data_IF_312563387660
#
_entry.id   IF_312563387660
#
_cell.length_a   1.000
_cell.length_b   1.000
_cell.length_c   1.000
_cell.angle_alpha   90.00
_cell.angle_beta   90.00
_cell.angle_gamma   90.00
#
_symmetry.space_group_name_H-M   'P 1'
#
loop_
_entity.id
_entity.type
_entity.pdbx_description
1 polymer ?
#
# COMPACT_ATOMS: atom_id res chain seq x y z
N UNK A 1 10.45 -8.54 30.28
CA UNK A 1 10.86 -8.18 28.37
C UNK A 1 9.99 -7.52 27.65
N UNK A 2 10.67 -6.07 26.90
CA UNK A 2 9.87 -5.50 26.64
C UNK A 2 9.72 -6.09 24.72
N UNK A 3 8.85 -7.19 24.99
CA UNK A 3 8.62 -7.45 23.49
C UNK A 3 8.20 -6.08 22.29
N UNK A 4 9.46 -6.28 22.00
CA UNK A 4 9.55 -5.27 20.34
C UNK A 4 8.37 -5.31 19.59
N UNK A 5 7.42 -4.50 19.12
CA UNK A 5 6.56 -4.85 18.49
C UNK A 5 7.20 -5.32 17.35
N UNK A 6 6.20 -6.11 16.36
CA UNK A 6 6.97 -6.31 15.09
C UNK A 6 6.50 -5.45 14.02
N UNK A 7 7.94 -4.73 13.52
CA UNK A 7 7.87 -3.44 13.01
C UNK A 7 7.95 -4.05 11.22
N UNK A 8 6.95 -3.46 11.06
CA UNK A 8 6.65 -3.88 9.40
C UNK A 8 7.24 -2.46 8.80
N UNK A 9 7.86 -2.04 7.60
CA UNK A 9 7.84 -0.95 6.98
C UNK A 9 7.07 -0.88 5.67
N UNK A 10 7.09 0.55 5.25
CA UNK A 10 6.36 0.69 4.08
C UNK A 10 7.91 0.85 3.14
N UNK A 11 7.84 -0.13 1.84
CA UNK A 11 8.43 0.28 0.94
C UNK A 11 7.61 0.09 -0.51
N UNK A 12 8.83 0.62 -1.45
CA UNK A 12 8.65 1.15 -3.08
C UNK A 12 8.65 0.12 -4.15
N UNK A 13 7.74 -0.70 -4.18
CA UNK A 13 8.74 -2.14 -5.09
C UNK A 13 8.69 -1.59 -6.58
N UNK A 14 9.23 -1.45 -7.56
CA UNK A 14 9.43 -1.94 -8.79
C UNK A 14 9.78 -2.82 -9.48
N UNK A 15 9.71 -3.57 -10.85
CA UNK A 15 10.59 -4.60 -11.44
C UNK A 15 11.68 -3.86 -11.58
N UNK A 16 12.81 -5.24 -11.53
CA UNK A 16 13.79 -4.59 -11.53
C UNK A 16 14.67 -4.29 -12.76
N UNK A 17 15.40 -3.50 -12.68
CA UNK A 17 15.81 -2.46 -14.07
C UNK A 17 15.32 -1.51 -14.61
N UNK A 18 13.85 -1.31 -13.97
CA UNK A 18 13.19 0.07 -14.14
C UNK A 18 13.96 1.27 -13.54
N UNK A 19 14.09 2.53 -14.65
CA UNK A 19 14.88 3.67 -14.23
C UNK A 19 13.69 4.77 -13.55
N UNK A 20 13.19 4.71 -12.52
CA UNK A 20 12.66 5.80 -12.13
C UNK A 20 13.52 6.34 -10.31
N UNK A 21 13.22 7.37 -10.57
CA UNK A 21 13.96 8.77 -9.33
C UNK A 21 12.83 9.50 -8.86
N UNK A 22 13.12 9.85 -7.86
CA UNK A 22 12.03 10.33 -6.98
C UNK A 22 12.12 12.26 -7.72
N UNK A 23 12.80 12.13 -8.67
CA UNK A 23 12.47 13.48 -9.83
C UNK A 23 11.47 12.92 -11.10
N UNK A 24 11.29 12.29 -11.19
CA UNK A 24 10.57 10.91 -12.67
C UNK A 24 9.26 10.63 -11.60
N UNK A 25 9.16 9.96 -10.48
CA UNK A 25 8.22 9.13 -9.93
C UNK A 25 7.36 9.84 -10.22
N UNK A 26 6.28 11.02 -9.86
CA UNK A 26 5.08 11.59 -9.86
C UNK A 26 5.21 11.51 -11.76
N UNK A 27 5.76 11.45 -12.83
CA UNK A 27 5.45 11.06 -14.29
C UNK A 27 5.24 9.88 -14.18
N UNK A 28 5.31 8.18 -13.63
CA UNK A 28 5.54 7.02 -14.07
C UNK A 28 3.84 7.18 -13.28
N UNK A 29 3.40 5.55 -13.46
CA UNK A 29 2.29 4.92 -13.19
C UNK A 29 2.27 4.01 -11.69
N UNK A 30 1.37 4.44 -11.15
CA UNK A 30 1.37 3.93 -9.41
C UNK A 30 0.58 3.12 -8.82
N UNK A 31 1.19 1.75 -8.34
CA UNK A 31 -0.66 1.26 -7.63
C UNK A 31 -0.22 1.34 -6.16
N UNK A 32 -1.01 2.00 -5.79
CA UNK A 32 -1.07 2.13 -3.85
C UNK A 32 -2.07 0.83 -3.53
N UNK A 33 -1.85 0.23 -2.33
CA UNK A 33 -2.56 -0.51 -1.66
C UNK A 33 -4.31 -0.37 -1.34
N UNK A 34 -4.58 0.92 -1.18
CA UNK A 34 -5.66 1.72 -1.00
C UNK A 34 -5.32 3.39 0.08
N UNK A 35 -6.55 3.79 -0.33
CA UNK A 35 -6.69 5.02 0.56
C UNK A 35 -6.76 5.38 2.23
N UNK A 36 -5.56 6.01 2.54
CA UNK A 36 -5.84 5.59 4.21
C UNK A 36 -5.09 4.45 4.63
N UNK A 37 -4.09 3.51 3.40
CA UNK A 37 -3.50 2.52 4.22
C UNK A 37 -2.12 2.97 4.85
N UNK A 38 -1.52 2.69 5.84
CA UNK A 38 -0.43 2.84 6.59
C UNK A 38 0.74 3.01 5.82
N UNK A 39 1.11 1.69 4.58
CA UNK A 39 2.61 1.59 4.21
C UNK A 39 2.51 1.82 2.72
N UNK A 40 0.95 1.66 2.27
CA UNK A 40 0.76 2.10 0.99
C UNK A 40 -0.09 3.24 0.17
N UNK A 41 -0.15 4.07 1.58
CA UNK A 41 -0.64 5.43 1.24
C UNK A 41 0.08 6.76 2.29
N UNK A 42 -0.50 6.48 3.09
CA UNK A 42 0.11 7.12 4.21
C UNK A 42 1.31 7.83 4.46
N UNK A 43 2.50 6.67 4.74
CA UNK A 43 3.84 7.18 5.09
C UNK A 43 4.32 7.40 3.47
N UNK A 44 4.31 7.24 2.10
CA UNK A 44 4.87 7.12 1.08
C UNK A 44 4.22 9.15 0.59
N UNK A 45 2.92 9.02 0.98
CA UNK A 45 2.34 10.51 0.62
C UNK A 45 3.13 11.76 1.34
N UNK A 46 2.78 11.30 2.86
CA UNK A 46 3.34 11.98 3.54
C UNK A 46 4.67 12.04 3.62
N UNK A 47 5.70 11.56 3.14
CA UNK A 47 6.87 11.85 2.94
C UNK A 47 7.39 12.63 1.98
N UNK A 48 6.33 12.19 0.53
CA UNK A 48 5.99 13.35 -0.77
C UNK A 48 5.54 14.80 -0.51
N UNK A 49 4.92 14.76 0.63
CA UNK A 49 4.30 16.29 1.02
C UNK A 49 5.29 16.92 1.48
N UNK A 50 6.28 16.11 2.71
CA UNK A 50 7.18 17.16 3.80
C UNK A 50 8.50 17.49 2.68
N UNK A 51 8.52 16.62 1.82
CA UNK A 51 10.01 16.89 1.07
C UNK A 51 9.69 17.52 -0.31
N UNK A 52 8.61 17.78 -0.21
CA UNK A 52 7.98 19.35 -1.35
C UNK A 52 7.54 18.44 -2.83
N UNK A 53 7.97 16.95 -2.62
CA UNK A 53 7.27 16.43 -4.24
C UNK A 53 6.22 16.59 -4.38
N UNK A 54 5.44 16.90 -4.06
CA UNK A 54 3.85 17.00 -4.09
C UNK A 54 3.59 18.49 -3.75
N UNK A 55 2.57 19.28 -3.86
CA UNK A 55 2.18 20.41 -3.12
C UNK A 55 0.42 20.65 -3.21
N UNK A 56 -0.05 20.72 -2.14
CA UNK A 56 -1.10 20.78 -1.68
C UNK A 56 -1.87 21.96 -2.12
N UNK A 57 -2.32 22.57 -3.18
CA UNK A 57 -2.40 24.28 -3.66
C UNK A 57 -4.23 24.46 -2.67
N UNK A 58 -4.90 23.63 -3.19
CA UNK A 58 -6.65 23.40 -2.72
C UNK A 58 -6.50 22.53 -1.19
N UNK A 59 -7.57 23.32 -0.30
CA UNK A 59 -8.22 22.68 0.68
C UNK A 59 -8.71 21.13 0.32
N UNK A 60 -8.86 20.74 1.15
CA UNK A 60 -9.17 19.17 0.73
C UNK A 60 -9.17 18.43 -0.51
N UNK A 61 -8.08 18.79 -0.88
CA UNK A 61 -7.59 18.29 -2.37
C UNK A 61 -6.38 17.72 -2.27
N UNK A 62 -6.17 16.72 -1.13
CA UNK A 62 -5.16 15.75 -1.40
C UNK A 62 -5.11 14.87 -2.59
N UNK A 63 -5.88 13.95 -2.55
CA UNK A 63 -5.85 12.79 -3.87
C UNK A 63 -5.82 13.69 -5.00
N UNK A 64 -6.43 14.84 -5.09
CA UNK A 64 -6.59 15.11 -6.07
C UNK A 64 -4.88 16.07 -6.81
N UNK A 65 -4.20 16.25 -5.63
CA UNK A 65 -2.80 17.10 -5.73
C UNK A 65 -1.95 16.16 -5.97
N UNK A 66 -1.91 14.22 -5.53
CA UNK A 66 -1.30 13.32 -5.52
C UNK A 66 -1.68 12.77 -7.56
N UNK A 67 -2.75 13.01 -7.61
CA UNK A 67 -3.46 12.50 -9.17
C UNK A 67 -2.57 13.45 -10.04
N UNK A 68 -2.24 14.81 -9.65
CA UNK A 68 -2.01 15.72 -10.33
C UNK A 68 -0.43 15.56 -10.78
N UNK A 69 -0.12 15.11 -9.39
CA UNK A 69 1.89 14.73 -9.70
C UNK A 69 1.79 13.53 -10.14
N UNK A 70 0.88 12.29 -10.18
CA UNK A 70 0.90 10.66 -10.68
C UNK A 70 0.51 11.09 -12.06
N UNK A 71 1.10 10.18 -12.74
CA UNK A 71 0.19 9.92 -14.09
C UNK A 71 -1.43 8.88 -13.72
N UNK A 72 -0.77 7.81 -14.27
CA UNK A 72 -2.10 6.92 -14.11
C UNK A 72 -1.78 6.24 -12.82
N UNK A 73 -2.85 6.07 -11.84
CA UNK A 73 -3.16 5.52 -10.75
C UNK A 73 -4.05 4.16 -10.64
N UNK A 74 -3.71 3.34 -9.86
CA UNK A 74 -4.94 2.44 -9.27
C UNK A 74 -4.56 3.15 -7.70
N UNK A 75 -5.82 3.40 -6.81
CA UNK A 75 -5.90 3.85 -5.25
C UNK A 75 -7.18 3.07 -5.26
N UNK A 76 -7.87 2.47 -5.00
CA UNK A 76 -8.92 1.74 -4.42
C UNK A 76 -9.37 2.51 -2.96
N UNK A 77 -10.72 2.89 -2.99
CA UNK A 77 -11.47 3.56 -1.78
C UNK A 77 -11.33 4.79 -2.02
N UNK A 78 -10.73 5.75 -3.09
CA UNK A 78 -10.29 7.28 -3.47
C UNK A 78 -11.89 7.73 -4.07
N UNK A 79 -12.83 6.99 -4.65
CA UNK A 79 -14.32 7.39 -4.86
C UNK A 79 -15.01 7.40 -3.98
N UNK A 80 -14.82 6.44 -3.16
CA UNK A 80 -16.12 6.60 -1.52
C UNK A 80 -16.18 7.93 -1.51
N UNK A 81 -17.57 8.40 -1.08
CA UNK A 81 -17.91 8.87 -0.12
C UNK A 81 -16.78 10.20 0.53
N UNK A 82 -16.38 8.61 1.86
CA UNK A 82 -15.61 9.48 2.63
C UNK A 82 -14.40 9.70 2.18
N UNK A 83 -13.82 9.58 1.20
CA UNK A 83 -12.57 10.55 -0.09
C UNK A 83 -13.00 10.96 -0.57
N UNK A 84 -14.04 11.02 -1.60
CA UNK A 84 -14.64 12.12 -2.38
C UNK A 84 -15.65 12.93 -1.88
N UNK A 85 -15.89 13.48 -0.76
CA UNK A 85 -16.73 14.23 -0.20
C UNK A 85 -17.38 15.25 -1.28
N UNK A 86 -16.56 15.87 -2.66
CA UNK A 86 -17.43 16.53 -3.98
C UNK A 86 -17.63 16.16 -5.14
N UNK A 87 -17.20 14.81 -4.40
CA UNK A 87 -17.70 13.84 -5.81
C UNK A 87 -16.70 14.56 -7.37
N UNK A 88 -15.07 15.34 -7.16
CA UNK A 88 -14.56 15.56 -7.91
C UNK A 88 -12.94 14.90 -7.78
N UNK A 89 -12.75 14.22 -7.30
CA UNK A 89 -11.44 13.42 -7.47
C UNK A 89 -11.20 13.23 -9.03
N UNK A 90 -10.37 13.55 -9.30
CA UNK A 90 -9.85 12.98 -10.95
C UNK A 90 -10.19 11.22 -11.29
N UNK A 91 -10.92 11.05 -12.40
CA UNK A 91 -10.83 9.77 -12.90
C UNK A 91 -9.58 9.00 -12.41
N UNK A 92 -8.52 9.21 -13.26
CA UNK A 92 -6.59 8.91 -13.28
C UNK A 92 -6.28 8.02 -12.16
N UNK A 93 -6.98 8.44 -10.33
CA UNK A 93 -6.89 7.71 -9.48
C UNK A 93 -7.40 6.14 -9.65
N UNK A 94 -7.89 5.69 -10.47
CA UNK A 94 -8.75 4.80 -10.67
C UNK A 94 -8.20 3.55 -12.05
N UNK A 95 -7.60 4.56 -12.88
CA UNK A 95 -7.43 4.21 -14.45
C UNK A 95 -6.58 2.84 -14.81
N UNK A 96 -5.73 2.33 -13.71
CA UNK A 96 -4.92 1.34 -13.25
C UNK A 96 -5.93 0.08 -12.68
N UNK A 97 -6.92 0.31 -12.04
CA UNK A 97 -7.97 -0.37 -10.96
C UNK A 97 -8.02 -1.46 -12.13
N UNK A 98 -8.46 -2.59 -11.82
CA UNK A 98 -9.35 -3.69 -13.17
C UNK A 98 -10.67 -4.33 -12.38
N UNK A 99 -10.82 -3.92 -11.09
CA UNK A 99 -12.48 -4.32 -10.84
C UNK A 99 -13.32 -4.07 -11.68
N UNK A 100 -14.11 -4.93 -11.30
CA UNK A 100 -15.92 -4.13 -12.47
C UNK A 100 -17.12 -3.97 -11.78
N UNK A 101 -17.87 -3.66 -12.60
CA UNK A 101 -18.94 -2.77 -11.29
C UNK A 101 -18.54 -2.25 -10.27
N UNK A 102 -19.19 -2.73 -8.89
CA UNK A 102 -19.14 -2.10 -7.68
C UNK A 102 -17.58 -2.30 -6.92
N UNK A 103 -16.99 -2.90 -7.52
CA UNK A 103 -15.80 -3.73 -7.48
C UNK A 103 -14.81 -2.51 -8.07
N UNK A 104 -14.71 -1.95 -8.73
CA UNK A 104 -14.60 -1.16 -9.54
C UNK A 104 -13.58 0.13 -9.04
N UNK A 105 -12.25 0.14 -8.62
CA UNK A 105 -11.68 1.33 -8.04
C UNK A 105 -12.21 0.77 -6.25
N UNK A 106 -12.58 0.16 -5.60
CA UNK A 106 -13.12 -0.10 -4.33
C UNK A 106 -12.36 -0.73 -3.38
N UNK A 107 -12.61 -1.07 -1.99
CA UNK A 107 -11.36 -2.28 -1.09
C UNK A 107 -11.61 -3.46 -1.96
N UNK A 108 -12.44 -3.55 -2.26
CA UNK A 108 -12.79 -4.82 -3.22
C UNK A 108 -11.91 -5.09 -4.91
N UNK A 109 -11.35 -4.22 -5.36
CA UNK A 109 -10.81 -4.32 -5.99
C UNK A 109 -9.69 -5.26 -6.32
N UNK A 110 -9.43 -5.75 -7.56
CA UNK A 110 -8.51 -6.77 -7.66
C UNK A 110 -7.13 -6.25 -7.20
N UNK A 111 -6.85 -5.10 -7.07
CA UNK A 111 -5.56 -4.10 -7.06
C UNK A 111 -6.13 -3.68 -5.70
N UNK A 112 -6.85 -3.85 -4.89
CA UNK A 112 -6.82 -3.24 -3.53
C UNK A 112 -5.91 -4.36 -2.55
N UNK A 113 -5.24 -3.67 -1.82
CA UNK A 113 -4.71 -4.46 -0.63
C UNK A 113 -3.07 -3.97 -0.93
N UNK A 114 -1.84 -5.15 -0.17
CA UNK A 114 -0.75 -4.95 -0.60
C UNK A 114 -0.18 -5.86 -1.26
N UNK A 115 -1.14 -7.18 -1.36
CA UNK A 115 -0.84 -8.18 -2.67
C UNK A 115 -1.93 -7.75 -3.66
N UNK A 116 -3.09 -6.99 -3.43
CA UNK A 116 -3.43 -6.46 -4.91
C UNK A 116 -2.54 -5.28 -5.64
N UNK A 117 -2.07 -4.49 -5.07
CA UNK A 117 -0.94 -3.41 -5.16
C UNK A 117 0.61 -3.79 -5.80
N UNK A 118 0.86 -4.98 -5.64
CA UNK A 118 2.00 -5.94 -5.88
C UNK A 118 1.78 -6.27 -6.99
N UNK A 119 0.41 -7.04 -7.21
CA UNK A 119 -0.44 -7.40 -8.71
C UNK A 119 -0.22 -6.77 -9.62
N UNK A 120 -0.66 -5.82 -9.23
CA UNK A 120 -0.83 -4.06 -10.18
C UNK A 120 0.94 -3.76 -10.82
N UNK A 121 1.91 -4.16 -10.38
CA UNK A 121 2.99 -3.94 -10.82
C UNK A 121 3.57 -5.28 -11.37
N UNK A 122 3.66 -6.63 -10.97
CA UNK A 122 4.15 -7.38 -11.39
C UNK A 122 3.15 -8.23 -13.09
N UNK A 123 1.74 -7.44 -12.74
CA UNK A 123 0.70 -7.61 -13.90
C UNK A 123 1.38 -6.31 -15.43
N UNK A 124 2.61 -6.00 -14.67
CA UNK A 124 3.09 -4.83 -16.10
C UNK A 124 1.95 -3.46 -15.44
N UNK A 125 1.20 -3.10 -15.00
CA UNK A 125 -0.29 -2.28 -15.27
C UNK A 125 0.55 -0.77 -14.74
N UNK A 126 1.15 -0.91 -13.62
CA UNK A 126 1.83 -0.11 -12.67
C UNK A 126 3.60 -0.29 -12.79
N UNK A 127 3.96 1.16 -12.92
CA UNK A 127 5.76 0.83 -12.50
C UNK A 127 6.27 0.51 -11.28
N UNK A 128 5.11 0.90 -10.53
CA UNK A 128 5.76 1.21 -8.73
C UNK A 128 4.53 1.09 -7.77
N UNK A 129 4.71 0.08 -6.64
CA UNK A 129 3.79 0.15 -5.84
C UNK A 129 4.32 0.28 -4.82
N UNK A 130 3.40 1.05 -3.37
CA UNK A 130 3.61 0.94 -2.38
C UNK A 130 3.01 -0.04 -1.08
N UNK A 131 3.96 -0.64 -1.03
CA UNK A 131 3.30 -1.84 -0.06
C UNK A 131 4.17 -2.47 1.31
N UNK A 132 4.11 -3.53 2.04
CA UNK A 132 5.24 -3.24 2.95
C UNK A 132 5.92 -4.34 3.04
N UNK A 133 7.07 -3.91 3.29
CA UNK A 133 8.16 -5.41 3.37
C UNK A 133 8.12 -6.86 3.28
N UNK A 134 6.95 -7.44 3.86
CA UNK A 134 6.78 -8.40 3.99
C UNK A 134 5.62 -9.00 2.93
N UNK A 135 5.29 -8.42 2.02
CA UNK A 135 5.09 -8.28 1.03
C UNK A 135 5.25 -10.05 -0.28
N UNK A 136 6.28 -10.33 0.02
CA UNK A 136 6.70 -10.99 -1.05
C UNK A 136 6.65 -12.54 -0.19
N UNK A 137 6.80 -12.55 1.37
CA UNK A 137 6.36 -13.85 1.81
C UNK A 137 4.98 -14.19 2.01
N UNK A 138 4.25 -12.99 2.25
CA UNK A 138 2.71 -12.94 1.36
C UNK A 138 2.57 -13.83 0.33
N UNK A 139 3.01 -12.95 -1.07
CA UNK A 139 2.52 -13.26 -2.14
C UNK A 139 3.61 -14.62 -2.68
N UNK A 140 4.66 -15.67 -1.74
CA UNK A 140 5.18 -16.66 -2.09
C UNK A 140 3.93 -17.76 -1.31
N UNK A 141 3.06 -17.06 -0.39
CA UNK A 141 2.09 -18.32 0.24
C UNK A 141 1.35 -18.50 -0.95
N UNK A 142 0.42 -17.12 -1.40
CA UNK A 142 -0.19 -17.31 -2.27
C UNK A 142 0.12 -18.06 -3.64
N UNK A 143 0.74 -18.11 -3.80
CA UNK A 143 1.10 -18.66 -5.49
C UNK A 143 0.99 -20.41 -4.54
N UNK A 144 1.60 -20.30 -3.27
CA UNK A 144 2.01 -21.92 -2.89
C UNK A 144 0.29 -22.55 -2.98
N UNK A 145 -0.86 -21.93 -2.73
CA UNK A 145 -1.96 -21.90 -2.51
C UNK A 145 -2.70 -21.80 -4.06
N UNK A 146 -1.94 -21.42 -4.79
CA UNK A 146 -2.14 -21.47 -6.20
C UNK A 146 -3.11 -20.32 -6.07
N UNK A 147 -3.69 -19.48 -5.43
CA UNK A 147 -4.58 -18.59 -5.69
C UNK A 147 -3.87 -17.64 -6.72
N UNK A 148 -2.72 -17.35 -7.19
CA UNK A 148 -2.00 -16.09 -7.94
C UNK A 148 -1.40 -16.73 -9.25
N UNK A 149 -1.76 -17.21 -9.78
CA UNK A 149 -0.97 -17.88 -11.31
C UNK A 149 -0.40 -17.06 -12.07
N UNK A 150 0.94 -17.18 -12.28
CA UNK A 150 1.41 -16.67 -13.34
C UNK A 150 2.02 -15.46 -13.24
N UNK A 151 2.05 -14.83 -12.16
CA UNK A 151 2.96 -13.74 -11.22
C UNK A 151 4.01 -14.40 -10.44
N UNK A 152 5.15 -13.82 -11.56
CA UNK A 152 6.96 -13.70 -10.47
C UNK A 152 6.92 -13.11 -9.09
N UNK A 153 6.84 -14.01 -8.26
CA UNK A 153 7.23 -13.66 -6.91
C UNK A 153 8.41 -13.41 -5.99
N UNK A 154 9.82 -13.97 -7.18
CA UNK A 154 11.04 -13.70 -6.69
C UNK A 154 11.31 -12.86 -6.12
N UNK A 155 12.18 -12.19 -4.86
CA UNK A 155 12.59 -11.14 -4.57
C UNK A 155 13.68 -10.61 -5.93
N UNK A 156 14.07 -11.08 -6.66
CA UNK A 156 15.59 -10.43 -7.71
C UNK A 156 15.00 -10.44 -8.80
N UNK A 157 13.36 -10.38 -9.40
CA UNK A 157 12.98 -9.85 -10.18
C UNK A 157 12.47 -8.30 -10.05
N UNK A 158 12.66 -7.60 -8.19
CA UNK A 158 12.30 -6.36 -8.40
C UNK A 158 13.51 -5.94 -7.58
N UNK A 159 13.01 -4.21 -7.41
CA UNK A 159 14.01 -3.71 -6.78
C UNK A 159 13.24 -2.55 -5.49
N UNK A 160 14.02 -1.70 -5.14
CA UNK A 160 13.28 -0.95 -4.05
C UNK A 160 13.78 0.44 -4.91
N UNK A 161 12.51 1.31 -4.83
CA UNK A 161 13.25 3.03 -4.47
C UNK A 161 13.11 3.65 -3.44
N UNK A 162 14.25 3.83 -3.07
CA UNK A 162 14.50 4.42 -1.21
C UNK A 162 13.90 5.85 -1.41
N UNK A 163 14.24 6.66 -0.51
CA UNK A 163 13.50 7.79 -0.18
C UNK A 163 14.71 9.30 -0.69
N UNK A 164 15.68 8.62 -0.75
CA UNK A 164 16.85 9.34 -1.64
C UNK A 164 16.87 9.32 -3.03
N UNK A 165 16.26 8.96 -3.25
CA UNK A 165 16.32 8.37 -4.60
C UNK A 165 17.02 7.22 -5.54
N UNK A 166 17.68 6.54 -4.52
CA UNK A 166 18.46 5.59 -5.13
C UNK A 166 17.66 4.13 -5.00
N UNK A 167 18.15 2.77 -5.54
CA UNK A 167 17.16 1.54 -5.38
C UNK A 167 18.50 0.82 -4.58
N UNK A 168 17.89 0.20 -4.16
CA UNK A 168 18.45 -1.41 -3.65
C UNK A 168 17.61 -2.27 -3.56
N UNK A 169 18.23 -3.48 -3.37
CA UNK A 169 18.33 -4.91 -3.38
C UNK A 169 16.18 -4.96 -2.01
N UNK A 170 15.41 -6.07 -2.88
CA UNK A 170 14.43 -6.07 -1.80
C UNK A 170 14.65 -6.38 -0.17
N UNK A 171 15.64 -7.03 -0.34
CA UNK A 171 16.33 -7.27 1.09
C UNK A 171 17.06 -6.28 2.01
N UNK A 172 17.56 -4.90 1.39
CA UNK A 172 17.91 -4.54 2.13
C UNK A 172 16.50 -3.21 2.54
N UNK A 173 15.53 -3.93 2.69
CA UNK A 173 14.20 -2.94 3.38
C UNK A 173 14.41 -1.88 4.46
N UNK A 174 14.78 -2.16 5.54
CA UNK A 174 15.56 -2.04 6.59
C UNK A 174 16.31 -0.46 6.86
N UNK A 175 17.10 -0.49 5.69
CA UNK A 175 17.53 0.85 4.98
C UNK A 175 16.98 1.72 4.36
N UNK A 176 16.43 0.82 3.39
CA UNK A 176 15.26 1.49 2.05
C UNK A 176 14.17 1.40 2.31
N UNK A 177 13.30 2.49 3.01
CA UNK A 177 11.82 2.61 3.28
C UNK A 177 11.58 4.10 3.30
N UNK A 178 10.08 4.14 3.55
CA UNK A 178 8.85 5.18 3.48
C UNK A 178 8.86 5.56 4.86
N UNK A 179 9.39 4.43 5.75
CA UNK A 179 8.77 4.48 7.43
C UNK A 179 8.40 3.26 7.70
N UNK A 180 8.56 3.09 9.23
CA UNK A 180 8.22 1.99 9.95
C UNK A 180 7.05 2.15 10.50
N UNK A 181 5.98 1.05 9.77
CA UNK A 181 4.65 1.12 10.17
C UNK A 181 4.20 0.06 11.32
N UNK A 182 3.44 0.26 11.98
CA UNK A 182 3.01 -0.94 13.10
C UNK A 182 2.37 -1.74 12.29
N UNK A 183 2.14 -3.38 13.19
CA UNK A 183 1.12 -3.96 12.67
C UNK A 183 -0.60 -3.85 12.84
N UNK A 184 -1.31 -3.87 12.43
CA UNK A 184 -2.88 -4.20 12.19
C UNK A 184 -3.39 -4.14 13.89
N UNK A 185 -3.81 -3.69 13.97
CA UNK A 185 -4.60 -3.54 15.47
C UNK A 185 -6.19 -3.84 15.22
N UNK A 186 -6.84 -4.73 15.98
CA UNK A 186 -7.92 -4.98 16.38
C UNK A 186 -8.73 -4.05 17.56
N UNK A 187 -9.57 -2.96 16.64
CA UNK A 187 -9.99 -2.22 17.35
C UNK A 187 -12.03 -2.74 18.17
N UNK A 188 -11.71 -2.01 18.96
CA UNK A 188 -13.17 -2.06 19.91
C UNK A 188 -13.66 -0.63 20.72
N UNK A 189 -14.96 -0.94 20.69
CA UNK A 189 -15.50 0.74 21.37
C UNK A 189 -14.73 1.01 22.40
N UNK A 190 -14.35 2.40 22.76
CA UNK A 190 -13.56 3.00 24.01
C UNK A 190 -14.93 2.63 25.44
N UNK A 191 -15.90 2.46 24.88
CA UNK A 191 -17.12 2.36 26.04
C UNK A 191 -17.23 1.04 26.64
N UNK A 192 -16.47 -0.10 26.09
CA UNK A 192 -16.85 -1.38 26.04
C UNK A 192 -15.77 -1.78 27.40
N UNK A 193 -16.85 -2.73 28.00
CA UNK A 193 -16.51 -3.10 29.57
C UNK A 193 -15.07 -3.68 29.63
N UNK A 194 -14.01 -3.28 30.68
CA UNK A 194 -12.39 -3.80 30.90
C UNK A 194 -12.75 -5.68 30.58
N UNK A 195 -13.31 -6.03 30.88
CA UNK A 195 -13.61 -7.93 31.12
C UNK A 195 -14.53 -8.09 29.45
N UNK A 196 -15.03 -7.31 28.85
CA UNK A 196 -15.41 -7.82 27.53
C UNK A 196 -14.22 -7.64 26.65
N UNK A 197 -13.37 -6.47 26.61
CA UNK A 197 -12.28 -6.66 26.15
C UNK A 197 -11.10 -7.58 26.71
N UNK A 198 -10.83 -8.04 27.63
CA UNK A 198 -10.30 -9.11 28.21
C UNK A 198 -10.90 -10.53 27.19
N UNK A 199 -12.09 -10.70 27.23
CA UNK A 199 -12.83 -11.87 26.78
C UNK A 199 -11.95 -11.77 25.10
N UNK A 200 -12.04 -10.90 24.57
CA UNK A 200 -11.57 -10.61 23.02
C UNK A 200 -10.25 -11.06 23.06
N UNK A 201 -9.51 -10.35 23.47
CA UNK A 201 -7.60 -10.77 23.85
C UNK A 201 -7.36 -12.98 23.86
N UNK A 202 -8.72 -13.11 25.14
CA UNK A 202 -8.29 -14.44 25.68
C UNK A 202 -9.20 -15.61 24.26
N UNK A 203 -9.89 -15.00 23.49
CA UNK A 203 -10.49 -15.48 22.46
C UNK A 203 -9.51 -15.50 21.10
N UNK A 204 -8.61 -14.69 20.76
CA UNK A 204 -7.91 -14.32 19.79
C UNK A 204 -6.42 -14.84 19.60
N UNK A 205 -5.66 -15.30 21.42
CA UNK A 205 -5.17 -16.55 21.94
C UNK A 205 -5.45 -17.53 21.63
N UNK A 206 -6.41 -17.79 22.06
CA UNK A 206 -6.66 -19.76 21.74
C UNK A 206 -7.25 -19.73 20.62
N UNK A 207 -7.22 -18.92 19.81
CA UNK A 207 -7.59 -19.17 18.31
C UNK A 207 -6.46 -19.20 17.27
N UNK A 208 -5.16 -18.18 17.75
CA UNK A 208 -3.98 -18.29 17.22
C UNK A 208 -3.23 -19.89 17.68
N UNK A 209 -3.61 -20.37 18.68
CA UNK A 209 -2.83 -21.31 19.35
C UNK A 209 -3.52 -22.85 18.52
N UNK A 210 -4.57 -23.23 18.24
CA UNK A 210 -5.63 -23.79 17.33
C UNK A 210 -5.64 -23.58 15.58
N UNK A 211 -5.04 -22.49 15.24
CA UNK A 211 -5.04 -22.35 13.43
C UNK A 211 -3.87 -21.45 13.67
#
# INVERSE_FOLDING_TARGET
>A
TTTEKPSLYSVAVMAAGTKINLNTLTQNSVCFSGIGMAAGWVYPIGTLLKNNYIEITECNALVKAVASAFGHMCLPGSLTSLYNQYGNNPTSVCELCTGQNEEFCSTSDTFAGYDGAFRCVAEGKGQLAYVRHDIFDIMQSLVNNSETSGISVDPASYQLLCPDGKTAAVTDYATCNWGQVTSNVILTSAVREPYIVKGYKNFLFAAQQLF
#
